data_IF_108529968226
#
_entry.id   IF_108529968226
#
_cell.length_a   1.000
_cell.length_b   1.000
_cell.length_c   1.000
_cell.angle_alpha   90.00
_cell.angle_beta   90.00
_cell.angle_gamma   90.00
#
_symmetry.space_group_name_H-M   'P 1'
#
loop_
_entity.id
_entity.type
_entity.pdbx_description
1 polymer ?
#
# COMPACT_ATOMS: atom_id res chain seq x y z
N UNK A 1 11.41 0.84 -52.26
CA UNK A 1 10.50 0.69 -51.94
C UNK A 1 10.10 0.23 -50.13
N UNK A 2 11.01 -0.88 -50.14
CA UNK A 2 11.16 -1.54 -48.71
C UNK A 2 11.49 -0.64 -47.68
N UNK A 3 12.25 0.40 -47.70
CA UNK A 3 12.87 1.31 -46.94
C UNK A 3 11.76 2.07 -46.26
N UNK A 4 10.34 2.41 -46.84
CA UNK A 4 9.99 3.35 -45.98
C UNK A 4 8.39 2.55 -45.34
N UNK A 5 8.15 1.35 -45.98
CA UNK A 5 7.51 0.62 -44.54
C UNK A 5 7.72 0.09 -43.48
N UNK A 6 9.02 0.17 -43.11
CA UNK A 6 9.66 0.56 -41.88
C UNK A 6 9.57 1.08 -41.05
N UNK A 7 9.51 2.86 -41.62
CA UNK A 7 9.23 3.55 -40.97
C UNK A 7 7.83 4.40 -40.26
N UNK A 8 6.83 3.61 -41.09
CA UNK A 8 5.28 3.66 -40.37
C UNK A 8 5.28 2.42 -39.58
N UNK A 9 6.00 1.50 -39.35
CA UNK A 9 5.76 0.44 -38.18
C UNK A 9 5.98 1.39 -36.83
N UNK A 10 7.10 2.08 -36.94
CA UNK A 10 8.06 2.59 -35.79
C UNK A 10 6.88 3.85 -35.37
N UNK A 11 6.02 4.01 -35.59
CA UNK A 11 5.39 5.32 -35.24
C UNK A 11 4.23 5.01 -34.61
N UNK A 12 3.62 3.56 -35.22
CA UNK A 12 2.81 3.16 -34.16
C UNK A 12 2.54 2.31 -33.06
N UNK A 13 3.87 2.19 -32.78
CA UNK A 13 4.37 1.73 -31.47
C UNK A 13 4.26 2.84 -30.60
N UNK A 14 4.73 3.89 -30.53
CA UNK A 14 4.91 5.23 -29.62
C UNK A 14 3.45 5.45 -29.15
N UNK A 15 2.22 5.35 -30.26
CA UNK A 15 0.92 6.06 -30.12
C UNK A 15 0.22 5.21 -28.68
N UNK A 16 0.61 3.81 -28.56
CA UNK A 16 -0.53 2.84 -27.75
C UNK A 16 0.41 3.02 -25.97
N UNK A 17 1.86 3.72 -25.88
CA UNK A 17 2.18 3.94 -24.87
C UNK A 17 1.45 4.84 -23.95
N UNK A 18 0.93 5.62 -24.02
CA UNK A 18 0.27 6.71 -23.88
C UNK A 18 -1.17 6.78 -23.20
N UNK A 19 -1.63 5.35 -23.36
CA UNK A 19 -2.82 5.12 -23.11
C UNK A 19 -3.05 3.97 -21.63
N UNK A 20 -1.10 3.84 -21.42
CA UNK A 20 -0.86 2.67 -20.47
C UNK A 20 -0.76 2.51 -19.09
N UNK A 21 -1.15 4.88 -18.58
CA UNK A 21 -1.01 5.15 -17.45
C UNK A 21 -1.68 4.09 -16.40
N UNK A 22 -1.18 3.76 -15.68
CA UNK A 22 -1.89 2.65 -14.35
C UNK A 22 -3.36 3.86 -13.47
N UNK A 23 -3.98 3.72 -13.79
CA UNK A 23 -6.01 4.40 -13.15
C UNK A 23 -5.52 4.75 -11.86
N UNK A 24 -5.50 5.58 -11.04
CA UNK A 24 -5.12 6.40 -9.51
C UNK A 24 -6.36 5.90 -9.09
N UNK A 25 -6.17 5.03 -8.04
CA UNK A 25 -7.25 4.47 -7.26
C UNK A 25 -8.39 5.15 -6.74
N UNK A 26 -9.75 5.40 -6.03
CA UNK A 26 -10.15 6.13 -5.47
C UNK A 26 -9.84 5.79 -3.76
N UNK A 27 -10.44 7.14 -3.58
CA UNK A 27 -10.11 6.73 -1.66
C UNK A 27 -11.41 5.63 -1.02
N UNK A 28 -12.28 5.48 -2.03
CA UNK A 28 -13.38 4.34 -1.92
C UNK A 28 -12.94 3.27 -2.17
N UNK A 29 -12.01 2.96 -3.44
CA UNK A 29 -11.09 1.24 -3.52
C UNK A 29 -10.29 0.68 -2.69
N UNK A 30 -9.59 2.32 -2.16
CA UNK A 30 -8.17 1.77 -1.20
C UNK A 30 -8.79 2.03 0.25
N UNK A 31 -10.12 2.38 0.50
CA UNK A 31 -10.68 2.22 1.36
C UNK A 31 -10.95 0.91 2.24
N UNK A 32 -11.83 0.37 1.25
CA UNK A 32 -12.53 -0.54 0.90
C UNK A 32 -11.31 -1.84 0.65
N UNK A 33 -10.34 -1.89 0.03
CA UNK A 33 -9.51 -3.22 0.24
C UNK A 33 -8.54 -3.52 1.31
N UNK A 34 -8.29 -1.91 2.00
CA UNK A 34 -7.60 -1.83 3.44
C UNK A 34 -8.73 -2.84 4.35
N UNK A 35 -9.57 -2.50 4.59
CA UNK A 35 -10.53 -3.05 5.22
C UNK A 35 -11.14 -4.59 5.06
N UNK A 36 -11.55 -4.82 4.04
CA UNK A 36 -11.26 -5.74 3.45
C UNK A 36 -10.50 -6.93 4.04
N UNK A 37 -8.82 -6.68 4.16
CA UNK A 37 -7.69 -7.32 4.65
C UNK A 37 -7.72 -7.26 5.74
N UNK A 38 -8.35 -6.44 6.70
CA UNK A 38 -8.28 -6.21 8.00
C UNK A 38 -9.37 -7.11 8.75
N UNK A 39 -10.78 -7.12 7.98
CA UNK A 39 -11.74 -7.65 8.37
C UNK A 39 -11.80 -9.41 8.03
N UNK A 40 -10.58 -9.59 7.36
CA UNK A 40 -10.13 -11.14 6.53
C UNK A 40 -9.02 -11.65 8.10
N UNK A 41 -8.34 -10.86 8.35
CA UNK A 41 -7.40 -11.20 9.40
C UNK A 41 -7.87 -11.24 10.79
N UNK A 42 -8.36 -10.09 11.31
CA UNK A 42 -9.18 -9.60 12.04
C UNK A 42 -10.26 -10.26 12.92
N UNK A 43 -11.12 -10.87 11.68
CA UNK A 43 -12.46 -11.19 12.02
C UNK A 43 -13.21 -9.78 12.47
N UNK A 44 -13.14 -8.79 12.15
CA UNK A 44 -14.08 -7.27 12.47
C UNK A 44 -15.28 -8.35 12.55
N UNK A 45 -16.03 -7.66 13.76
CA UNK A 45 -17.68 -7.07 13.45
C UNK A 45 -17.99 -6.30 12.99
N UNK A 46 -19.32 -6.12 12.20
CA UNK A 46 -19.81 -4.90 11.17
C UNK A 46 -19.42 -3.84 11.67
N UNK A 47 -20.24 -3.70 12.93
CA UNK A 47 -19.67 -2.47 13.81
C UNK A 47 -18.24 -1.83 13.61
N UNK A 48 -17.32 -2.77 13.88
CA UNK A 48 -15.78 -2.29 13.70
C UNK A 48 -15.19 -2.24 12.50
N UNK A 49 -16.07 -3.02 11.29
CA UNK A 49 -15.62 -2.52 10.03
C UNK A 49 -16.22 -1.38 9.72
N UNK A 50 -17.32 -1.06 10.05
CA UNK A 50 -18.26 0.42 9.49
C UNK A 50 -17.14 1.54 10.02
N UNK A 51 -16.97 1.26 11.24
CA UNK A 51 -15.92 2.62 12.35
C UNK A 51 -14.16 2.84 11.65
N UNK A 52 -14.09 0.94 11.08
CA UNK A 52 -12.41 1.07 10.54
C UNK A 52 -12.75 1.74 9.05
N UNK A 53 -13.80 1.36 8.69
CA UNK A 53 -13.59 2.15 7.27
C UNK A 53 -13.83 3.59 6.82
N UNK A 54 -14.41 3.97 8.42
CA UNK A 54 -14.70 5.64 8.47
C UNK A 54 -13.05 6.23 8.27
N UNK A 55 -12.06 5.86 9.10
CA UNK A 55 -10.86 5.94 9.06
C UNK A 55 -9.51 6.08 8.53
N UNK A 56 -9.67 4.32 7.49
CA UNK A 56 -9.23 4.01 6.14
C UNK A 56 -9.66 5.19 5.14
N UNK A 57 -11.12 5.66 4.83
CA UNK A 57 -11.40 6.48 4.06
C UNK A 57 -11.09 7.86 3.69
N UNK A 58 -10.81 8.26 4.95
CA UNK A 58 -10.25 9.70 5.69
C UNK A 58 -8.33 9.66 5.52
N UNK A 59 -8.11 8.50 5.63
CA UNK A 59 -6.76 8.67 5.46
C UNK A 59 -6.49 8.18 4.04
N UNK A 60 -7.17 7.61 3.17
CA UNK A 60 -7.40 7.21 1.57
C UNK A 60 -7.63 8.41 1.14
N UNK A 61 -8.46 9.35 1.47
CA UNK A 61 -8.83 11.04 0.37
C UNK A 61 -7.54 11.72 0.61
N UNK A 62 -6.44 11.26 1.94
CA UNK A 62 -5.54 12.44 2.09
C UNK A 62 -4.35 11.94 1.44
N UNK A 63 -4.36 11.03 0.89
CA UNK A 63 -3.51 9.76 0.10
C UNK A 63 -3.86 10.55 -1.30
N UNK A 64 -4.86 10.25 -1.68
CA UNK A 64 -5.00 10.66 -3.34
C UNK A 64 -4.89 12.03 -3.49
N UNK A 65 -5.20 12.97 -2.48
CA UNK A 65 -4.97 14.76 -2.70
C UNK A 65 -3.77 14.66 -2.54
N UNK A 66 -2.59 14.07 -2.21
CA UNK A 66 -1.14 13.73 -1.93
C UNK A 66 -0.68 13.86 -3.74
N UNK A 67 -0.98 12.68 -3.89
CA UNK A 67 -0.41 11.78 -5.09
C UNK A 67 -1.27 12.77 -5.91
N UNK A 68 -2.40 13.28 -6.08
CA UNK A 68 -2.45 14.45 -7.32
C UNK A 68 -1.73 15.78 -7.23
N UNK A 69 -1.32 16.26 -5.98
CA UNK A 69 -0.80 17.47 -5.60
C UNK A 69 0.91 17.22 -6.00
N UNK A 70 1.51 15.90 -5.86
CA UNK A 70 2.37 15.39 -6.46
C UNK A 70 2.59 15.12 -8.05
N UNK A 71 1.92 14.57 -8.37
CA UNK A 71 1.71 15.11 -9.76
C UNK A 71 1.90 16.23 -10.38
N UNK A 72 1.14 17.40 -10.12
CA UNK A 72 0.69 18.23 -10.34
C UNK A 72 2.11 19.28 -10.34
N UNK A 73 2.51 19.44 -8.68
CA UNK A 73 3.48 20.68 -8.21
C UNK A 73 4.98 19.53 -7.78
N UNK A 74 5.40 18.50 -8.10
CA UNK A 74 6.37 17.54 -7.50
C UNK A 74 6.33 17.37 -6.01
N UNK A 75 7.29 16.70 -5.80
CA UNK A 75 7.28 16.15 -4.53
C UNK A 75 7.48 17.03 -3.04
N UNK A 76 6.68 16.52 -1.90
CA UNK A 76 6.98 17.81 -0.52
C UNK A 76 7.28 17.15 0.43
N UNK A 77 7.88 17.24 1.26
CA UNK A 77 8.93 16.49 2.26
C UNK A 77 7.42 16.47 3.86
N UNK A 78 7.05 17.82 3.56
CA UNK A 78 6.19 18.55 4.56
C UNK A 78 4.95 17.98 4.54
N UNK A 79 4.02 17.74 3.39
CA UNK A 79 2.85 17.00 3.25
C UNK A 79 3.02 15.46 2.88
N UNK A 80 4.29 14.57 2.72
CA UNK A 80 4.45 13.80 3.11
C UNK A 80 4.68 13.37 5.02
N UNK A 81 5.10 14.14 5.16
CA UNK A 81 5.44 14.49 6.77
C UNK A 81 3.88 14.28 7.89
N UNK A 82 2.93 15.00 6.83
CA UNK A 82 1.87 15.57 7.77
C UNK A 82 0.75 13.96 7.69
N UNK A 83 1.06 13.46 5.86
CA UNK A 83 0.66 12.04 5.85
C UNK A 83 0.88 10.88 6.83
N UNK A 84 2.54 11.01 7.00
CA UNK A 84 2.73 9.75 8.04
C UNK A 84 2.05 9.75 9.37
N UNK A 85 2.00 11.32 9.58
CA UNK A 85 1.57 11.52 11.15
C UNK A 85 -0.10 11.26 11.15
N UNK A 86 -0.77 11.29 9.95
CA UNK A 86 -2.33 10.82 9.71
C UNK A 86 -2.16 9.53 10.01
N UNK A 87 -1.41 8.75 9.17
CA UNK A 87 -1.01 7.36 9.33
C UNK A 87 -1.67 6.52 10.92
N UNK A 88 -0.43 7.50 11.70
CA UNK A 88 -0.13 7.10 12.89
C UNK A 88 -1.06 7.06 13.82
N UNK A 89 -2.06 8.48 13.51
CA UNK A 89 -3.00 9.06 14.20
C UNK A 89 -4.21 7.93 14.03
N UNK A 90 -4.73 7.20 12.76
CA UNK A 90 -5.53 6.33 12.35
C UNK A 90 -5.43 5.14 12.48
N UNK A 91 -3.83 4.46 12.94
CA UNK A 91 -3.58 3.36 13.47
C UNK A 91 -3.98 3.45 14.88
N UNK A 92 -3.42 3.97 15.70
CA UNK A 92 -4.36 4.49 16.99
C UNK A 92 -5.54 4.74 17.35
N UNK A 93 -6.68 5.25 16.28
CA UNK A 93 -7.56 5.31 16.17
C UNK A 93 -8.59 3.80 15.83
N UNK A 94 -7.57 2.75 14.88
CA UNK A 94 -8.35 2.06 14.86
C UNK A 94 -8.24 0.56 15.81
N UNK A 95 -6.54 0.84 16.27
CA UNK A 95 -6.68 0.10 17.60
C UNK A 95 -7.67 0.12 18.85
N UNK A 96 -8.31 1.61 18.76
CA UNK A 96 -8.88 2.01 19.78
C UNK A 96 -10.28 0.83 19.95
N UNK A 97 -10.67 0.71 18.89
CA UNK A 97 -11.55 -0.21 18.35
C UNK A 97 -11.73 -1.44 18.44
N UNK A 98 -10.19 -2.32 18.67
CA UNK A 98 -10.24 -3.45 18.65
C UNK A 98 -9.68 -4.34 19.65
N UNK A 99 -10.31 -5.22 20.15
CA UNK A 99 -10.08 -6.12 20.96
C UNK A 99 -9.23 -6.98 21.20
N UNK A 100 -8.16 -7.06 22.26
CA UNK A 100 -6.93 -7.37 22.62
C UNK A 100 -6.26 -7.84 21.98
N UNK A 101 -7.21 -9.44 21.56
CA UNK A 101 -6.28 -10.34 20.53
C UNK A 101 -6.22 -9.71 19.16
N UNK A 102 -7.27 -8.95 18.24
CA UNK A 102 -7.06 -8.72 17.64
C UNK A 102 -6.03 -7.14 17.35
N UNK A 103 -5.84 -6.37 18.56
CA UNK A 103 -4.64 -5.67 18.46
C UNK A 103 -3.02 -6.30 18.48
N UNK A 104 -3.24 -7.72 18.65
CA UNK A 104 -1.74 -8.39 18.29
C UNK A 104 -1.71 -8.88 16.78
N UNK A 105 -2.71 -9.05 16.07
CA UNK A 105 -2.42 -9.50 15.00
C UNK A 105 -2.45 -8.48 13.84
N UNK A 106 -3.37 -7.04 14.41
CA UNK A 106 -2.96 -5.89 13.76
C UNK A 106 -1.69 -4.99 14.20
N UNK A 107 -0.98 -5.45 14.75
CA UNK A 107 0.72 -5.13 14.70
C UNK A 107 1.65 -5.60 14.40
N UNK A 108 1.14 -7.26 13.75
CA UNK A 108 1.77 -7.97 12.73
C UNK A 108 1.81 -8.12 11.29
N UNK A 109 0.19 -7.08 10.99
CA UNK A 109 -0.34 -6.43 9.82
C UNK A 109 0.72 -5.02 9.62
N UNK A 110 0.92 -4.49 10.75
CA UNK A 110 1.43 -3.04 10.73
C UNK A 110 3.11 -3.68 10.43
N UNK A 111 3.49 -4.22 11.31
CA UNK A 111 4.92 -4.44 10.81
C UNK A 111 5.24 -5.25 10.05
N UNK A 112 4.58 -6.12 9.25
CA UNK A 112 4.59 -7.12 7.77
C UNK A 112 4.47 -5.64 6.59
N UNK A 113 3.78 -4.42 6.65
CA UNK A 113 3.66 -3.64 6.01
C UNK A 113 4.77 -2.82 6.18
N UNK A 114 5.40 -1.78 6.84
CA UNK A 114 6.72 -1.28 7.36
C UNK A 114 7.85 -2.43 6.86
N UNK A 115 7.90 -3.11 7.19
CA UNK A 115 9.18 -4.09 6.39
C UNK A 115 9.00 -4.61 4.94
N UNK A 116 7.93 -4.17 3.68
CA UNK A 116 7.67 -4.62 3.03
C UNK A 116 7.79 -6.01 2.49
N UNK A 117 6.78 -7.03 3.29
CA UNK A 117 6.87 -7.93 3.53
C UNK A 117 5.27 -8.51 2.94
N UNK A 118 5.68 -8.90 1.71
CA UNK A 118 3.94 -9.75 1.07
C UNK A 118 3.52 -10.64 1.82
N UNK A 119 2.63 -10.92 2.42
CA UNK A 119 2.10 -12.21 3.12
C UNK A 119 1.77 -13.58 2.23
N UNK A 120 1.54 -13.19 1.17
CA UNK A 120 1.57 -14.14 -0.35
C UNK A 120 2.91 -14.87 -0.50
N UNK A 121 4.25 -13.76 -0.43
CA UNK A 121 5.24 -13.98 -0.71
C UNK A 121 5.99 -14.70 0.74
N UNK A 122 5.63 -14.24 1.82
CA UNK A 122 6.20 -15.15 3.06
C UNK A 122 5.28 -16.43 2.62
N UNK A 123 4.51 -16.80 2.54
CA UNK A 123 3.49 -17.84 2.70
C UNK A 123 4.18 -18.88 1.67
N UNK A 124 4.61 -18.57 0.20
CA UNK A 124 5.25 -19.44 -0.36
C UNK A 124 6.98 -19.66 0.36
N UNK A 125 7.28 -19.04 0.69
CA UNK A 125 9.30 -19.09 1.31
C UNK A 125 8.60 -20.31 2.68
N UNK A 126 7.65 -19.83 3.61
CA UNK A 126 7.25 -21.17 4.08
C UNK A 126 7.21 -22.48 3.56
N UNK A 127 6.38 -22.74 2.75
CA UNK A 127 6.04 -23.67 2.21
C UNK A 127 7.63 -24.41 1.45
N UNK A 128 8.18 -23.41 1.65
CA UNK A 128 9.89 -23.90 0.87
C UNK A 128 10.69 -24.29 1.92
N UNK A 129 10.48 -24.38 3.39
CA UNK A 129 11.24 -24.98 4.00
C UNK A 129 11.94 -23.84 4.49
N UNK A 130 12.05 -22.08 3.94
CA UNK A 130 12.93 -21.13 4.32
C UNK A 130 12.29 -20.74 5.72
N UNK A 131 13.30 -20.58 6.52
CA UNK A 131 13.01 -19.88 8.01
C UNK A 131 13.03 -18.38 7.93
N UNK A 132 11.82 -18.44 9.00
CA UNK A 132 11.58 -16.81 9.06
C UNK A 132 12.48 -16.35 10.12
N UNK A 133 13.40 -15.34 9.06
CA UNK A 133 13.93 -14.35 9.79
C UNK A 133 12.92 -13.32 10.41
N UNK A 134 13.29 -13.29 12.21
CA UNK A 134 12.32 -12.20 12.90
C UNK A 134 13.54 -11.03 12.75
N UNK A 135 12.65 -10.48 11.46
CA UNK A 135 13.15 -8.94 11.61
C UNK A 135 12.34 -8.14 12.75
N UNK A 136 12.82 -7.80 13.64
CA UNK A 136 12.37 -6.99 14.73
C UNK A 136 13.36 -5.69 14.61
N UNK A 137 12.67 -5.06 14.62
CA UNK A 137 12.94 -3.14 15.13
C UNK A 137 13.53 -2.89 13.23
N UNK A 138 14.78 -1.74 13.58
CA UNK A 138 15.01 -0.93 12.51
C UNK A 138 16.02 -2.18 11.66
N UNK A 139 16.02 -2.76 11.73
CA UNK A 139 16.74 -3.85 10.82
C UNK A 139 15.71 -4.23 9.50
N UNK A 140 14.65 -4.15 10.05
CA UNK A 140 13.68 -4.55 8.76
C UNK A 140 13.46 -3.22 7.60
N UNK A 141 14.11 -2.36 8.35
CA UNK A 141 14.59 -0.93 7.16
C UNK A 141 15.74 -1.04 6.21
N UNK A 142 16.47 -1.75 6.96
CA UNK A 142 18.01 -2.23 5.95
C UNK A 142 17.88 -3.12 5.14
N UNK A 143 17.10 -4.33 5.00
CA UNK A 143 16.90 -5.19 4.45
C UNK A 143 15.89 -4.64 3.16
N UNK A 144 15.32 -3.57 3.15
CA UNK A 144 14.35 -2.90 1.79
C UNK A 144 15.28 -2.19 1.27
N UNK A 145 16.72 -1.48 1.40
CA UNK A 145 17.48 -1.00 1.13
C UNK A 145 18.36 -1.63 0.12
N UNK A 146 18.58 -3.05 0.30
CA UNK A 146 19.62 -4.30 -0.74
C UNK A 146 18.33 -4.66 -1.90
N UNK A 147 17.33 -4.07 -2.33
CA UNK A 147 16.49 -3.97 -3.32
C UNK A 147 15.53 -3.49 -4.20
N UNK A 148 16.54 -2.02 -4.15
CA UNK A 148 15.94 -0.99 -5.12
C UNK A 148 17.47 -0.97 -6.43
N UNK A 149 16.98 -0.87 -7.75
CA UNK A 149 18.05 -0.73 -8.60
C UNK A 149 18.41 1.07 -8.37
#
# INVERSE_FOLDING_TARGET
>A
MKKFLSAFFLFTVIAISALAQPKMPTPEEMAKKNVDELETRLKLSSTQKSVVYNYAYNLAKEQVALMKKQQATGYDDEEVTKLYRLNNETNKNIKAVLKPEQITEYDKITEERLAGIDPKKKKKKLKKGEEEEKIVGIEGLKSVKAGQP
#
